data_IF_924241514324
#
_entry.id   IF_924241514324
#
_cell.length_a   1.000
_cell.length_b   1.000
_cell.length_c   1.000
_cell.angle_alpha   90.00
_cell.angle_beta   90.00
_cell.angle_gamma   90.00
#
_symmetry.space_group_name_H-M   'P 1'
#
loop_
_entity.id
_entity.type
_entity.pdbx_description
1 polymer ?
#
# COMPACT_ATOMS: atom_id res chain seq x y z
N UNK A 1 39.95 -34.63 50.75
CA UNK A 1 38.28 -35.64 50.23
C UNK A 1 37.09 -34.28 50.50
N UNK A 2 36.39 -33.70 49.91
CA UNK A 2 35.72 -33.24 49.94
C UNK A 2 34.84 -33.60 49.01
N UNK A 3 33.76 -33.84 48.77
CA UNK A 3 32.57 -34.39 47.50
C UNK A 3 32.06 -33.22 46.91
N UNK A 4 32.36 -33.03 45.87
CA UNK A 4 31.33 -31.78 45.65
C UNK A 4 29.97 -32.39 44.66
N UNK A 5 28.86 -31.79 45.57
CA UNK A 5 27.68 -32.40 45.41
C UNK A 5 27.04 -31.38 44.22
N UNK A 6 27.27 -32.13 42.94
CA UNK A 6 26.51 -31.22 41.52
C UNK A 6 24.87 -31.77 41.64
N UNK A 7 24.67 -30.39 41.55
CA UNK A 7 23.19 -29.86 41.75
C UNK A 7 22.98 -29.85 40.32
N UNK A 8 21.92 -31.19 39.82
CA UNK A 8 21.25 -30.58 38.68
C UNK A 8 20.32 -30.47 38.40
N UNK A 9 19.83 -28.69 38.34
CA UNK A 9 18.95 -27.98 38.46
C UNK A 9 18.38 -28.06 37.27
N UNK A 10 17.56 -28.82 36.59
CA UNK A 10 16.69 -28.68 35.30
C UNK A 10 16.02 -27.52 35.10
N UNK A 11 16.76 -26.86 34.31
CA UNK A 11 16.04 -25.72 33.94
C UNK A 11 15.20 -25.26 33.16
N UNK A 12 13.60 -24.94 33.95
CA UNK A 12 12.54 -24.53 32.78
C UNK A 12 12.96 -23.92 31.69
N UNK A 13 12.81 -23.80 30.40
CA UNK A 13 13.04 -23.06 29.14
C UNK A 13 11.88 -21.97 29.26
N UNK A 14 12.31 -21.06 30.42
CA UNK A 14 11.51 -20.00 30.88
C UNK A 14 11.39 -19.25 29.10
N UNK A 15 10.48 -19.67 27.82
CA UNK A 15 10.10 -18.92 26.72
C UNK A 15 10.39 -17.54 26.76
N UNK A 16 11.44 -17.26 26.01
CA UNK A 16 11.92 -15.68 26.19
C UNK A 16 10.34 -14.88 25.06
N UNK A 17 9.97 -14.06 25.95
CA UNK A 17 8.43 -13.73 25.44
C UNK A 17 9.20 -12.03 24.23
N UNK A 18 9.00 -12.35 22.75
CA UNK A 18 9.23 -11.37 21.84
C UNK A 18 8.08 -10.72 21.61
N UNK A 19 8.55 -9.11 21.73
CA UNK A 19 7.21 -8.50 21.79
C UNK A 19 7.66 -8.09 19.65
N UNK A 20 6.92 -7.86 18.68
CA UNK A 20 6.29 -7.43 17.43
C UNK A 20 6.93 -9.02 16.89
N UNK A 21 6.70 -9.99 17.48
CA UNK A 21 8.33 -10.83 16.48
C UNK A 21 7.56 -11.02 15.00
N UNK A 22 7.82 -10.80 14.36
CA UNK A 22 7.74 -11.20 12.37
C UNK A 22 6.64 -12.59 12.45
N UNK A 23 5.78 -12.49 11.56
CA UNK A 23 5.02 -13.55 11.59
C UNK A 23 5.68 -15.03 11.12
N UNK A 24 6.66 -14.66 9.86
CA UNK A 24 7.80 -15.21 9.07
C UNK A 24 8.90 -15.38 9.63
N UNK A 25 9.17 -15.59 11.03
CA UNK A 25 10.07 -16.16 12.25
C UNK A 25 9.62 -16.55 13.17
N UNK A 26 8.35 -16.67 13.34
CA UNK A 26 7.33 -17.52 14.45
C UNK A 26 7.90 -18.86 14.37
N UNK A 27 8.27 -19.77 15.47
CA UNK A 27 8.52 -21.15 15.52
C UNK A 27 7.13 -21.46 16.67
N UNK A 28 6.84 -22.92 16.27
CA UNK A 28 6.72 -23.47 17.34
C UNK A 28 7.09 -23.28 19.05
N UNK A 29 5.96 -23.31 20.05
CA UNK A 29 6.39 -22.98 21.27
C UNK A 29 7.17 -21.09 21.51
N UNK A 30 7.08 -20.43 20.66
CA UNK A 30 7.20 -18.78 20.94
C UNK A 30 6.52 -18.42 22.22
N UNK A 31 6.45 -17.73 22.64
CA UNK A 31 5.43 -16.79 23.40
C UNK A 31 5.78 -15.52 22.47
N UNK A 32 4.67 -14.93 22.29
CA UNK A 32 4.48 -13.38 21.37
C UNK A 32 3.64 -12.88 21.71
N UNK A 33 3.67 -11.43 21.77
CA UNK A 33 2.86 -10.00 22.29
C UNK A 33 3.18 -8.84 21.70
N UNK A 34 2.17 -8.55 20.85
CA UNK A 34 2.52 -7.12 19.79
C UNK A 34 1.21 -7.12 19.13
N UNK A 35 1.75 -6.29 18.06
CA UNK A 35 0.08 -5.93 17.22
C UNK A 35 0.13 -6.17 16.05
N UNK A 36 -0.74 -6.89 15.31
CA UNK A 36 -0.83 -7.60 14.11
C UNK A 36 -2.50 -7.45 13.47
N UNK A 37 -2.48 -7.34 12.22
CA UNK A 37 -3.57 -7.10 11.53
C UNK A 37 -4.50 -8.00 11.27
N UNK A 38 -5.28 -7.82 12.04
CA UNK A 38 -6.96 -8.69 12.22
C UNK A 38 -7.34 -9.09 10.56
N UNK A 39 -6.96 -9.81 9.63
CA UNK A 39 -7.56 -10.45 8.20
C UNK A 39 -8.69 -10.89 8.32
N UNK A 40 -9.20 -11.74 9.19
CA UNK A 40 -10.53 -12.48 9.49
C UNK A 40 -10.71 -12.73 10.99
N UNK A 41 -12.22 -12.50 11.58
CA UNK A 41 -12.43 -13.10 12.90
C UNK A 41 -14.19 -13.72 12.94
N UNK A 42 -13.90 -15.04 12.84
CA UNK A 42 -14.95 -15.89 13.18
C UNK A 42 -15.35 -16.65 14.12
N UNK A 43 -15.97 -15.85 15.04
CA UNK A 43 -16.84 -16.66 16.26
C UNK A 43 -17.54 -18.14 15.44
N UNK A 44 -16.82 -19.03 16.43
CA UNK A 44 -17.03 -20.16 16.48
C UNK A 44 -17.63 -20.95 17.74
N UNK A 45 -18.21 -22.42 17.46
CA UNK A 45 -18.42 -22.93 18.36
C UNK A 45 -17.79 -24.51 18.23
N UNK A 46 -17.17 -24.91 19.14
CA UNK A 46 -16.76 -26.34 19.12
C UNK A 46 -17.38 -27.13 19.40
N UNK A 47 -17.18 -28.60 19.13
CA UNK A 47 -18.49 -29.94 19.01
C UNK A 47 -19.19 -29.98 20.99
N UNK A 48 -18.16 -29.36 21.46
CA UNK A 48 -18.37 -29.91 22.89
C UNK A 48 -19.59 -27.99 23.49
N UNK A 49 -19.88 -27.80 22.08
CA UNK A 49 -20.39 -26.50 22.41
C UNK A 49 -19.87 -25.35 23.05
N UNK A 50 -18.66 -25.52 23.22
CA UNK A 50 -17.68 -23.88 23.96
C UNK A 50 -17.73 -22.78 22.60
N UNK A 51 -17.52 -21.94 22.96
CA UNK A 51 -17.20 -20.79 22.17
C UNK A 51 -15.31 -20.66 21.71
N UNK A 52 -15.72 -20.49 20.48
CA UNK A 52 -14.28 -19.40 19.93
C UNK A 52 -14.18 -18.73 19.27
N UNK A 53 -12.73 -18.00 19.35
CA UNK A 53 -13.20 -17.24 17.72
C UNK A 53 -12.01 -17.30 16.97
N UNK A 54 -12.07 -17.84 15.64
CA UNK A 54 -11.04 -18.21 14.87
C UNK A 54 -10.66 -17.38 14.17
N UNK A 55 -9.60 -16.64 14.19
CA UNK A 55 -8.86 -15.66 13.68
C UNK A 55 -8.02 -16.01 12.49
N UNK A 56 -7.18 -14.69 11.40
CA UNK A 56 -5.66 -14.67 10.89
C UNK A 56 -5.66 -13.65 11.11
N UNK A 57 -4.41 -13.58 11.26
CA UNK A 57 -3.09 -12.04 11.32
C UNK A 57 -2.88 -12.42 10.52
N UNK A 58 -2.21 -10.80 10.30
CA UNK A 58 -0.79 -10.35 9.14
C UNK A 58 0.04 -9.47 10.26
N UNK A 59 1.33 -9.15 9.44
CA UNK A 59 2.57 -8.60 9.44
C UNK A 59 2.71 -8.26 7.77
N UNK A 60 3.65 -7.65 8.24
CA UNK A 60 4.17 -6.90 6.89
C UNK A 60 5.18 -7.98 5.94
N UNK A 61 5.43 -9.49 6.99
CA UNK A 61 6.39 -10.69 6.57
C UNK A 61 5.47 -11.57 6.36
N UNK A 62 3.58 -11.90 7.00
CA UNK A 62 3.10 -12.95 6.70
C UNK A 62 1.91 -13.15 6.96
N UNK A 63 1.17 -14.21 6.79
CA UNK A 63 0.02 -14.76 7.69
C UNK A 63 -0.06 -15.91 8.45
N UNK A 64 -0.58 -15.79 9.32
CA UNK A 64 -0.83 -17.09 10.53
C UNK A 64 -2.04 -17.12 10.78
N UNK A 65 -2.86 -18.26 11.04
CA UNK A 65 -3.98 -18.56 12.30
C UNK A 65 -3.99 -18.30 13.24
N UNK A 66 -4.84 -17.83 13.92
CA UNK A 66 -4.93 -17.87 15.07
C UNK A 66 -6.67 -18.66 16.12
N UNK A 67 -6.16 -18.63 17.72
CA UNK A 67 -7.39 -19.20 18.14
C UNK A 67 -7.70 -18.77 19.06
N UNK A 68 -8.77 -18.07 19.83
CA UNK A 68 -9.12 -17.78 20.96
C UNK A 68 -10.32 -18.75 21.27
N UNK A 69 -9.75 -19.68 22.69
CA UNK A 69 -10.95 -20.36 23.29
C UNK A 69 -11.74 -19.44 24.34
N UNK A 70 -12.29 -20.57 24.36
CA UNK A 70 -13.86 -19.92 25.10
C UNK A 70 -13.93 -18.34 25.18
N UNK A 71 -13.97 -17.54 24.40
CA UNK A 71 -13.93 -16.63 23.60
C UNK A 71 -15.24 -15.70 23.62
N UNK A 72 -15.60 -14.78 24.71
CA UNK A 72 -16.76 -14.08 24.47
C UNK A 72 -16.48 -12.81 24.45
N UNK A 73 -15.66 -12.53 24.06
CA UNK A 73 -15.11 -10.54 23.69
C UNK A 73 -15.98 -9.69 22.49
N UNK A 74 -15.29 -8.87 22.45
CA UNK A 74 -16.20 -8.06 21.37
C UNK A 74 -15.64 -8.15 20.04
N UNK A 75 -14.28 -8.62 19.69
CA UNK A 75 -13.42 -8.24 18.65
C UNK A 75 -14.55 -9.80 17.47
N UNK A 76 -14.26 -9.41 16.71
CA UNK A 76 -14.98 -10.37 15.63
C UNK A 76 -15.10 -9.54 13.82
N UNK A 77 -16.17 -10.35 12.92
CA UNK A 77 -16.07 -9.98 11.49
C UNK A 77 -15.63 -8.29 11.57
N UNK A 78 -16.82 -7.75 12.22
CA UNK A 78 -16.47 -6.17 12.09
C UNK A 78 -15.16 -5.35 12.40
N UNK A 79 -14.51 -6.09 13.30
CA UNK A 79 -12.65 -5.74 13.26
C UNK A 79 -11.69 -6.25 12.02
N UNK A 80 -12.67 -6.69 11.10
CA UNK A 80 -11.79 -7.52 9.99
C UNK A 80 -10.76 -5.54 9.49
N UNK A 81 -9.51 -5.97 9.20
CA UNK A 81 -8.93 -5.07 8.94
C UNK A 81 -7.93 -3.84 9.66
N UNK A 82 -8.71 -3.65 11.25
CA UNK A 82 -7.92 -3.62 11.99
C UNK A 82 -6.10 -4.00 12.58
N UNK A 83 -5.98 -2.71 13.27
CA UNK A 83 -4.65 -3.43 14.35
C UNK A 83 -5.01 -3.54 15.34
N UNK A 84 -5.14 -5.40 16.16
CA UNK A 84 -5.65 -5.72 17.48
C UNK A 84 -3.98 -6.15 18.19
N UNK A 85 -3.72 -5.66 19.49
CA UNK A 85 -2.98 -5.99 20.48
C UNK A 85 -3.18 -7.77 20.82
N UNK A 86 -2.54 -8.38 20.86
CA UNK A 86 -2.41 -9.86 21.44
C UNK A 86 -1.35 -10.23 22.10
N UNK A 87 -1.76 -11.28 23.15
CA UNK A 87 -0.60 -12.08 23.19
C UNK A 87 -1.11 -13.38 23.15
N UNK A 88 0.00 -14.51 23.30
CA UNK A 88 -0.42 -16.01 22.19
C UNK A 88 1.07 -16.39 23.00
N UNK A 89 0.88 -17.79 22.28
CA UNK A 89 1.67 -19.21 21.95
C UNK A 89 1.58 -19.53 20.74
N UNK A 90 2.62 -19.56 20.50
CA UNK A 90 2.53 -19.71 18.72
C UNK A 90 2.55 -21.87 18.63
N UNK A 91 1.61 -22.47 18.03
CA UNK A 91 1.67 -24.04 17.96
C UNK A 91 1.55 -24.47 17.06
N UNK A 92 1.65 -25.40 16.49
CA UNK A 92 1.80 -26.23 15.19
C UNK A 92 0.35 -27.32 15.40
N UNK A 93 -0.71 -26.89 14.16
CA UNK A 93 -1.63 -27.58 14.12
C UNK A 93 -1.48 -28.21 12.56
N UNK A 94 -1.72 -29.92 12.66
CA UNK A 94 -1.79 -30.62 11.49
C UNK A 94 -0.59 -30.20 10.29
N UNK A 95 0.55 -29.69 10.99
CA UNK A 95 1.73 -29.12 10.69
C UNK A 95 1.86 -28.15 9.35
N UNK A 96 0.80 -26.81 9.99
CA UNK A 96 0.50 -25.41 10.05
C UNK A 96 0.71 -24.69 11.39
N UNK A 97 1.75 -23.72 11.59
CA UNK A 97 1.77 -23.23 12.66
C UNK A 97 0.57 -22.37 12.93
N UNK A 98 0.28 -22.02 14.05
CA UNK A 98 -0.83 -21.21 14.54
C UNK A 98 -0.61 -20.65 16.21
N UNK A 99 -1.56 -19.53 16.20
CA UNK A 99 -1.43 -18.72 17.18
C UNK A 99 -2.37 -19.20 18.64
N UNK A 100 -2.11 -19.88 19.96
CA UNK A 100 -3.28 -19.73 20.66
C UNK A 100 -3.20 -18.93 21.09
N UNK A 101 -4.38 -17.70 21.11
CA UNK A 101 -4.04 -16.60 22.06
C UNK A 101 -4.54 -16.77 23.18
N UNK A 102 -3.91 -15.71 24.39
CA UNK A 102 -4.56 -16.02 25.79
C UNK A 102 -5.13 -14.65 25.82
N UNK A 103 -5.05 -13.21 25.19
CA UNK A 103 -5.44 -12.19 25.23
C UNK A 103 -5.57 -11.46 24.12
N UNK A 104 -6.48 -10.63 24.01
CA UNK A 104 -6.75 -10.13 22.48
C UNK A 104 -7.92 -8.55 22.78
N UNK A 105 -7.03 -7.72 22.13
CA UNK A 105 -7.78 -6.17 22.84
C UNK A 105 -7.97 -5.50 21.38
N UNK A 106 -8.42 -4.63 21.11
CA UNK A 106 -8.38 -3.51 20.36
C UNK A 106 -7.30 -2.34 20.53
N UNK A 107 -6.45 -1.81 20.05
CA UNK A 107 -5.69 -0.79 20.08
C UNK A 107 -6.34 0.70 20.25
N UNK A 108 -6.17 1.34 21.51
CA UNK A 108 -6.57 2.64 21.68
C UNK A 108 -5.42 3.58 22.10
N UNK A 109 -5.09 3.96 21.21
CA UNK A 109 -4.07 5.17 21.75
C UNK A 109 -2.60 4.10 21.76
N UNK A 110 -2.58 3.28 21.45
CA UNK A 110 -0.88 2.42 21.58
C UNK A 110 -0.05 3.13 20.68
N UNK A 111 1.28 3.54 20.91
CA UNK A 111 2.29 3.63 19.58
C UNK A 111 2.33 2.39 18.45
N UNK A 112 1.75 2.40 17.36
CA UNK A 112 2.31 1.48 16.30
C UNK A 112 2.92 1.54 15.55
N UNK A 113 4.35 0.80 14.93
CA UNK A 113 4.78 1.00 13.95
C UNK A 113 4.42 0.24 12.80
N UNK A 114 3.13 1.53 11.83
CA UNK A 114 2.92 0.21 10.59
C UNK A 114 3.90 -0.08 9.78
N UNK A 115 5.36 0.24 9.98
CA UNK A 115 6.11 -0.34 8.79
C UNK A 115 6.48 -2.00 9.17
N UNK A 116 6.20 -1.99 10.50
CA UNK A 116 6.43 -3.88 11.14
C UNK A 116 4.99 -4.46 10.42
N UNK A 117 3.60 -3.88 10.39
CA UNK A 117 2.63 -4.39 9.97
C UNK A 117 1.96 -4.62 8.62
N UNK A 118 2.53 -3.63 7.72
CA UNK A 118 2.18 -3.15 6.44
C UNK A 118 3.43 -2.98 5.61
N UNK A 119 3.65 -3.96 4.29
CA UNK A 119 4.79 -3.80 3.33
C UNK A 119 4.63 -2.32 3.22
N UNK A 120 5.92 -1.22 3.09
CA UNK A 120 6.08 -0.02 2.54
C UNK A 120 7.06 -0.71 1.20
N UNK A 121 6.68 0.47 0.56
CA UNK A 121 8.33 0.71 -0.32
C UNK A 121 9.58 0.96 -0.24
N UNK A 122 10.66 0.26 0.23
CA UNK A 122 12.13 0.56 0.42
C UNK A 122 12.65 1.15 -0.45
N UNK A 123 12.46 2.73 -0.16
CA UNK A 123 12.58 3.90 -0.62
C UNK A 123 12.38 5.12 0.56
N UNK A 124 13.25 6.17 0.16
CA UNK A 124 13.85 7.12 1.04
C UNK A 124 12.50 8.14 0.41
N UNK A 125 11.62 8.33 0.76
CA UNK A 125 10.24 9.19 0.57
C UNK A 125 10.70 10.93 0.26
N UNK A 126 11.62 11.52 0.95
CA UNK A 126 11.79 12.49 0.59
C UNK A 126 13.10 12.58 -0.40
N UNK A 127 13.91 11.65 -0.58
CA UNK A 127 14.32 11.81 -2.05
C UNK A 127 13.84 11.60 -3.07
N UNK A 128 12.95 11.09 -3.26
CA UNK A 128 12.02 10.70 -4.08
C UNK A 128 10.77 12.09 -4.61
N UNK A 129 10.66 12.70 -3.57
CA UNK A 129 9.93 13.90 -3.62
C UNK A 129 10.12 14.93 -4.25
N UNK A 130 12.03 15.04 -3.66
CA UNK A 130 12.99 16.08 -4.15
C UNK A 130 12.87 16.04 -5.59
N UNK A 131 13.37 14.24 -6.70
CA UNK A 131 13.39 14.52 -7.37
C UNK A 131 12.59 15.00 -8.42
N UNK A 132 11.26 14.55 -8.15
CA UNK A 132 9.71 14.78 -8.53
C UNK A 132 9.79 16.44 -8.34
N UNK A 133 10.37 17.47 -7.40
CA UNK A 133 10.57 18.98 -7.51
C UNK A 133 11.88 19.42 -8.66
N UNK A 134 12.52 18.56 -8.30
CA UNK A 134 13.28 18.90 -9.61
C UNK A 134 13.40 18.63 -10.62
N UNK A 135 12.54 17.89 -11.38
CA UNK A 135 12.09 17.36 -12.80
C UNK A 135 11.35 18.68 -13.06
N UNK A 136 10.43 18.89 -12.26
CA UNK A 136 9.11 20.21 -12.60
C UNK A 136 9.75 21.18 -12.40
N UNK A 137 10.99 21.29 -11.75
CA UNK A 137 11.68 22.56 -11.40
C UNK A 137 12.59 22.90 -13.22
N UNK A 138 12.43 22.18 -13.95
CA UNK A 138 13.22 21.47 -14.91
C UNK A 138 12.93 21.60 -16.25
N UNK A 139 11.12 21.91 -16.11
CA UNK A 139 10.31 22.06 -17.15
C UNK A 139 10.31 23.83 -17.75
N UNK A 140 10.17 23.45 -18.68
CA UNK A 140 10.28 24.76 -19.91
C UNK A 140 9.11 25.84 -20.37
N UNK A 141 8.14 24.41 -20.12
CA UNK A 141 6.43 25.21 -20.22
C UNK A 141 5.91 25.11 -19.09
N UNK A 142 5.52 26.65 -18.81
CA UNK A 142 5.39 27.06 -17.77
C UNK A 142 3.66 26.53 -17.27
N UNK A 143 3.03 26.31 -18.22
CA UNK A 143 1.19 25.63 -18.32
C UNK A 143 1.74 24.26 -17.76
N UNK A 144 2.63 23.09 -18.14
CA UNK A 144 2.55 22.30 -17.94
C UNK A 144 2.93 21.82 -16.50
N UNK A 145 4.26 22.88 -16.23
CA UNK A 145 4.77 22.73 -14.95
C UNK A 145 4.00 23.90 -13.55
N UNK A 146 2.88 24.53 -14.04
CA UNK A 146 1.87 24.80 -13.05
C UNK A 146 0.53 24.15 -12.66
N UNK A 147 -0.04 22.97 -14.01
CA UNK A 147 -1.17 21.90 -13.73
C UNK A 147 -0.35 20.83 -12.92
N UNK A 148 1.07 20.48 -13.09
CA UNK A 148 1.65 19.34 -12.42
C UNK A 148 1.75 19.71 -10.89
N UNK A 149 2.82 20.83 -10.56
CA UNK A 149 2.57 21.44 -9.20
C UNK A 149 1.14 21.53 -8.40
N UNK A 150 0.25 22.11 -9.02
CA UNK A 150 -0.97 22.02 -8.67
C UNK A 150 -2.04 21.47 -8.58
N UNK A 151 -2.00 19.92 -9.21
CA UNK A 151 -2.30 18.48 -8.69
C UNK A 151 -1.38 18.10 -7.81
N UNK A 152 -0.28 18.14 -8.21
CA UNK A 152 0.90 17.45 -6.83
C UNK A 152 0.36 18.01 -5.57
N UNK A 153 0.25 19.19 -5.31
CA UNK A 153 -0.09 19.85 -4.17
C UNK A 153 -1.85 19.53 -3.53
N UNK A 154 -2.77 19.00 -4.46
CA UNK A 154 -3.73 18.64 -3.79
C UNK A 154 -3.77 17.07 -3.63
N UNK A 155 -3.06 16.60 -4.07
CA UNK A 155 -2.67 15.04 -3.72
C UNK A 155 -1.78 14.56 -3.02
N UNK A 156 -0.63 15.40 -2.49
CA UNK A 156 0.67 14.96 -2.04
C UNK A 156 0.76 13.91 -0.72
N UNK A 157 -0.68 14.42 -0.23
CA UNK A 157 -0.89 13.66 1.15
C UNK A 157 -0.81 11.89 0.58
N UNK A 158 -1.70 11.42 -0.35
CA UNK A 158 -1.97 10.44 -0.69
C UNK A 158 -0.93 9.74 -1.51
N UNK A 159 -0.18 10.82 -2.53
CA UNK A 159 0.84 10.48 -2.84
C UNK A 159 1.87 9.92 -2.08
N UNK A 160 2.14 10.26 -1.18
CA UNK A 160 3.26 9.86 -0.12
C UNK A 160 2.62 8.68 0.07
N UNK A 161 1.65 8.00 0.22
CA UNK A 161 1.09 7.20 1.26
C UNK A 161 0.45 5.87 0.48
N UNK A 162 0.18 6.28 -0.45
CA UNK A 162 -0.61 5.06 -1.06
C UNK A 162 0.25 3.83 -1.82
N UNK A 163 -0.92 2.94 -1.97
CA UNK A 163 -0.26 1.37 -2.63
C UNK A 163 -0.69 2.16 -4.32
N UNK A 164 0.12 1.74 -5.72
CA UNK A 164 -0.30 1.59 -6.19
C UNK A 164 -1.05 0.80 -7.11
N UNK A 165 -1.44 -0.57 -6.19
CA UNK A 165 -2.31 -1.29 -6.67
C UNK A 165 -2.97 -1.92 -5.61
N UNK A 166 -3.73 -2.43 -6.11
CA UNK A 166 -5.00 -3.17 -5.08
C UNK A 166 -4.33 -4.36 -4.47
N UNK A 167 -3.43 -5.18 -5.62
CA UNK A 167 -2.37 -6.69 -5.18
C UNK A 167 -1.13 -6.73 -6.24
N UNK A 168 -0.53 -7.21 -5.52
CA UNK A 168 0.40 -8.14 -6.49
C UNK A 168 1.60 -7.14 -6.55
N UNK A 169 1.59 -6.09 -7.31
CA UNK A 169 2.72 -5.72 -7.72
C UNK A 169 2.55 -3.85 -7.11
N UNK A 170 3.42 -3.33 -6.14
CA UNK A 170 3.38 -1.88 -5.69
C UNK A 170 1.93 -1.67 -4.67
N UNK A 171 1.45 -2.81 -4.45
CA UNK A 171 -0.07 -3.03 -3.56
C UNK A 171 0.84 -2.76 -1.88
N UNK A 172 1.77 -2.25 -2.00
CA UNK A 172 2.25 -1.46 -0.66
C UNK A 172 2.46 -0.10 -0.26
N UNK A 173 2.45 0.28 1.06
CA UNK A 173 2.63 1.60 1.13
C UNK A 173 3.75 2.64 0.25
N UNK A 174 3.10 3.58 -0.11
CA UNK A 174 4.10 4.53 -0.90
C UNK A 174 4.74 3.71 -2.31
N UNK A 175 3.79 2.56 -2.67
CA UNK A 175 3.96 2.10 -3.80
C UNK A 175 3.55 3.27 -5.84
N UNK A 176 2.81 4.26 -5.00
CA UNK A 176 2.48 5.17 -6.18
C UNK A 176 3.20 5.86 -6.07
N UNK A 177 4.21 6.83 -5.13
CA UNK A 177 5.16 7.31 -5.42
C UNK A 177 6.14 6.88 -6.07
N UNK A 178 6.79 5.53 -5.50
CA UNK A 178 7.54 4.81 -6.48
C UNK A 178 7.93 4.46 -7.20
N UNK A 179 6.26 4.20 -7.88
CA UNK A 179 6.01 3.25 -9.26
C UNK A 179 6.33 4.90 -10.16
N UNK A 180 5.24 5.75 -9.62
CA UNK A 180 5.58 7.38 -10.75
C UNK A 180 6.96 7.78 -10.93
N UNK A 181 7.82 8.05 -9.68
CA UNK A 181 8.76 8.50 -9.92
C UNK A 181 10.01 7.67 -10.73
N UNK A 182 9.89 6.10 -10.38
CA UNK A 182 10.90 5.53 -11.50
C UNK A 182 10.08 5.67 -12.88
N UNK A 183 9.24 5.53 -13.10
CA UNK A 183 8.65 6.00 -14.56
C UNK A 183 8.75 7.40 -15.04
N UNK A 184 8.65 8.16 -14.52
CA UNK A 184 9.43 9.95 -14.50
C UNK A 184 10.85 10.17 -14.88
N UNK A 185 11.53 8.63 -14.45
CA UNK A 185 13.21 8.78 -14.63
C UNK A 185 13.07 8.16 -16.00
N UNK A 186 12.90 7.11 -16.71
CA UNK A 186 12.53 6.45 -17.56
C UNK A 186 12.33 7.71 -18.48
N UNK A 187 10.81 8.31 -18.37
CA UNK A 187 10.24 9.43 -19.37
C UNK A 187 11.26 10.59 -19.52
N UNK A 188 11.65 11.27 -18.16
CA UNK A 188 13.40 12.18 -18.51
C UNK A 188 14.17 11.52 -19.33
N UNK A 189 14.84 10.60 -19.06
CA UNK A 189 15.78 9.42 -20.19
C UNK A 189 15.26 9.72 -21.48
N UNK A 190 14.24 8.91 -21.83
CA UNK A 190 13.60 8.64 -22.97
C UNK A 190 13.66 9.74 -23.87
N UNK A 191 12.72 11.39 -23.40
CA UNK A 191 12.83 12.69 -23.61
C UNK A 191 13.77 12.64 -23.89
N UNK A 192 15.02 12.61 -23.23
CA UNK A 192 16.43 13.72 -23.95
C UNK A 192 16.96 13.09 -24.89
N UNK A 193 16.89 11.58 -25.08
CA UNK A 193 17.46 10.97 -26.47
C UNK A 193 16.30 10.77 -27.82
N UNK A 194 15.47 10.99 -27.46
CA UNK A 194 14.46 10.97 -28.83
C UNK A 194 14.15 12.75 -28.55
N UNK A 195 15.00 13.74 -27.70
CA UNK A 195 14.32 15.35 -28.20
C UNK A 195 14.32 15.75 -29.27
N UNK A 196 14.16 15.18 -30.46
CA UNK A 196 13.74 16.27 -31.85
C UNK A 196 12.34 15.69 -32.08
N UNK A 197 11.71 14.59 -31.40
CA UNK A 197 10.59 14.44 -31.60
C UNK A 197 9.09 14.42 -30.61
N UNK A 198 9.97 14.17 -29.33
CA UNK A 198 9.49 14.10 -28.21
C UNK A 198 8.99 15.47 -27.45
N UNK A 199 8.21 16.40 -27.09
CA UNK A 199 7.71 17.04 -26.13
C UNK A 199 8.25 16.46 -24.56
N UNK A 200 9.40 16.15 -24.28
CA UNK A 200 9.84 16.42 -22.89
C UNK A 200 8.42 16.53 -21.69
N UNK A 201 7.83 18.13 -21.56
CA UNK A 201 7.70 18.68 -20.71
C UNK A 201 6.11 18.07 -20.91
N UNK A 202 5.82 17.82 -21.72
CA UNK A 202 4.43 17.23 -22.12
C UNK A 202 4.08 15.70 -21.76
N UNK A 203 5.58 15.12 -21.84
CA UNK A 203 5.73 13.41 -21.54
C UNK A 203 6.00 13.02 -20.22
N UNK A 204 6.51 14.56 -19.30
CA UNK A 204 6.71 14.29 -17.71
C UNK A 204 5.52 14.42 -17.27
N UNK A 205 4.76 15.47 -17.93
CA UNK A 205 3.10 15.77 -17.50
C UNK A 205 2.62 14.73 -17.38
N UNK A 206 2.12 13.99 -18.47
CA UNK A 206 1.84 12.89 -18.58
C UNK A 206 2.27 11.95 -17.52
N UNK A 207 2.96 11.57 -17.39
CA UNK A 207 3.57 10.95 -16.87
C UNK A 207 3.61 11.03 -15.14
N UNK A 208 3.56 11.85 -14.86
CA UNK A 208 3.21 12.34 -13.33
C UNK A 208 1.99 11.78 -13.18
N UNK A 209 1.27 12.48 -14.02
CA UNK A 209 -0.61 12.21 -13.59
C UNK A 209 -1.11 11.24 -13.98
N UNK A 210 -0.78 10.21 -14.71
CA UNK A 210 -1.53 8.75 -15.23
C UNK A 210 -1.86 8.68 -14.16
N UNK A 211 -1.70 8.22 -12.89
CA UNK A 211 -2.27 7.42 -12.14
C UNK A 211 -2.92 8.42 -10.87
N UNK A 212 -2.47 9.79 -10.37
CA UNK A 212 -2.53 10.21 -9.23
C UNK A 212 -3.92 10.30 -8.75
N UNK A 213 -5.13 10.07 -9.85
CA UNK A 213 -6.40 10.12 -9.11
C UNK A 213 -6.71 8.33 -8.70
N UNK A 214 -5.82 7.52 -8.84
CA UNK A 214 -5.94 6.21 -8.01
C UNK A 214 -6.10 6.07 -6.44
N UNK A 215 -5.96 7.72 -5.92
CA UNK A 215 -6.26 7.65 -4.43
C UNK A 215 -7.28 8.12 -4.26
N UNK A 216 -8.48 8.49 -5.33
CA UNK A 216 -10.17 8.76 -5.13
C UNK A 216 -10.57 7.58 -5.52
N UNK A 217 -10.05 6.90 -6.88
CA UNK A 217 -10.20 5.25 -6.67
C UNK A 217 -10.87 4.33 -5.95
N UNK A 218 -9.61 4.25 -4.77
CA UNK A 218 -9.58 3.44 -3.87
C UNK A 218 -9.97 3.85 -2.63
N UNK A 219 -10.92 2.76 -1.78
CA UNK A 219 -10.66 3.02 -0.52
C UNK A 219 -10.38 2.01 0.53
N UNK A 220 -10.08 3.03 1.12
CA UNK A 220 -8.77 2.74 2.38
C UNK A 220 -9.01 1.95 3.71
N UNK A 221 -8.24 1.20 4.26
CA UNK A 221 -8.02 1.27 5.58
C UNK A 221 -7.90 2.09 6.33
N UNK A 222 -7.88 2.18 7.52
CA UNK A 222 -7.15 2.88 8.52
C UNK A 222 -5.73 2.86 8.56
N UNK A 223 -5.12 1.61 8.07
CA UNK A 223 -3.53 1.50 7.51
C UNK A 223 -3.42 1.93 6.22
N UNK A 224 -3.97 2.60 5.16
CA UNK A 224 -4.00 2.97 3.98
C UNK A 224 -3.65 1.85 2.98
N UNK A 225 -3.73 0.72 3.47
CA UNK A 225 -4.15 -0.28 2.78
C UNK A 225 -5.72 -0.26 1.76
N UNK A 226 -5.19 -0.61 0.41
CA UNK A 226 -6.66 -0.87 -0.56
C UNK A 226 -7.45 -1.95 0.07
N UNK A 227 -8.83 -1.26 1.01
CA UNK A 227 -10.43 -2.43 0.72
C UNK A 227 -10.63 -3.11 -0.35
N UNK A 228 -11.03 -2.07 -1.20
CA UNK A 228 -11.93 -1.80 -2.01
C UNK A 228 -11.53 -0.80 -3.29
N UNK A 229 -12.92 -0.89 -4.08
CA UNK A 229 -12.78 0.21 -5.26
C UNK A 229 -13.70 1.24 -4.24
N UNK A 230 -13.92 3.22 -4.15
CA UNK A 230 -14.74 3.91 -3.84
C UNK A 230 -16.14 3.47 -4.68
N UNK A 231 -17.05 4.60 -4.59
CA UNK A 231 -18.07 4.42 -5.84
C UNK A 231 -17.64 4.91 -7.06
N UNK A 232 -17.11 6.36 -6.99
CA UNK A 232 -16.12 6.95 -7.96
C UNK A 232 -15.30 5.70 -8.58
N UNK A 233 -14.52 5.33 -8.56
CA UNK A 233 -14.06 4.13 -8.76
C UNK A 233 -14.54 3.28 -9.43
N UNK A 234 -15.61 2.44 -8.71
CA UNK A 234 -16.21 1.32 -9.98
C UNK A 234 -16.97 1.78 -10.71
N UNK A 235 -17.62 3.15 -10.94
CA UNK A 235 -18.58 3.69 -11.94
C UNK A 235 -17.28 4.65 -12.49
N UNK A 236 -16.49 5.03 -12.33
CA UNK A 236 -15.68 6.00 -13.55
C UNK A 236 -14.42 5.08 -13.47
N UNK A 237 -13.50 5.20 -12.67
CA UNK A 237 -12.32 4.68 -12.67
C UNK A 237 -11.01 5.64 -12.63
N UNK A 238 -9.64 5.66 -12.28
CA UNK A 238 -9.20 6.72 -12.02
C UNK A 238 -8.76 7.29 -13.51
N UNK A 239 -8.82 6.42 -14.30
CA UNK A 239 -8.81 7.67 -15.97
C UNK A 239 -9.16 8.26 -15.93
N UNK A 240 -10.95 8.30 -16.02
CA UNK A 240 -12.06 9.30 -16.50
C UNK A 240 -11.81 10.02 -14.95
N UNK A 241 -12.06 9.90 -14.01
CA UNK A 241 -11.56 10.92 -13.27
C UNK A 241 -10.14 11.40 -12.88
N UNK A 242 -9.46 11.28 -13.21
CA UNK A 242 -8.02 12.01 -13.52
C UNK A 242 -8.30 12.63 -14.67
N UNK A 243 -8.91 12.43 -15.35
CA UNK A 243 -8.72 13.18 -16.95
C UNK A 243 -9.80 14.49 -16.59
N UNK A 244 -10.80 14.33 -16.25
CA UNK A 244 -12.01 15.40 -15.67
C UNK A 244 -10.83 16.19 -14.57
N UNK A 245 -10.38 15.64 -13.79
CA UNK A 245 -9.48 16.96 -12.79
C UNK A 245 -8.23 17.56 -13.24
N UNK A 246 -7.97 16.92 -14.77
CA UNK A 246 -6.76 17.97 -15.20
C UNK A 246 -7.82 18.77 -15.79
N UNK A 247 -8.48 18.71 -16.23
CA UNK A 247 -9.59 19.55 -17.14
C UNK A 247 -10.08 20.99 -16.64
N UNK A 248 -10.48 19.79 -14.85
CA UNK A 248 -11.32 21.23 -14.46
C UNK A 248 -10.07 22.24 -13.65
N UNK A 249 -8.89 21.83 -13.07
CA UNK A 249 -7.54 22.34 -12.85
C UNK A 249 -7.18 23.67 -13.69
N UNK A 250 -6.74 22.67 -15.30
CA UNK A 250 -6.11 23.51 -16.57
C UNK A 250 -7.09 25.08 -16.45
N UNK A 251 -8.50 24.71 -16.89
CA UNK A 251 -9.68 25.98 -17.04
C UNK A 251 -9.54 26.84 -15.29
N UNK A 252 -9.37 26.40 -13.84
CA UNK A 252 -9.19 27.08 -12.87
C UNK A 252 -8.05 28.10 -13.26
N UNK A 253 -6.77 27.63 -13.69
CA UNK A 253 -5.32 27.75 -13.84
C UNK A 253 -5.21 28.72 -15.04
N UNK A 254 -6.12 29.06 -16.26
CA UNK A 254 -6.43 29.39 -17.53
C UNK A 254 -5.11 29.06 -18.33
N UNK A 255 -5.21 27.27 -18.52
CA UNK A 255 -4.02 27.14 -19.03
C UNK A 255 -4.94 26.28 -20.83
N UNK A 256 -4.29 27.04 -21.78
CA UNK A 256 -4.80 26.23 -23.24
C UNK A 256 -5.37 25.07 -23.06
N UNK A 257 -7.00 24.96 -23.76
CA UNK A 257 -7.68 23.85 -23.70
C UNK A 257 -7.34 22.58 -24.58
N UNK A 258 -6.08 22.90 -25.50
CA UNK A 258 -5.11 22.31 -26.55
C UNK A 258 -4.03 21.63 -25.90
N UNK A 259 -3.48 22.08 -24.66
CA UNK A 259 -2.43 21.53 -23.67
C UNK A 259 -3.25 20.67 -22.96
N UNK A 260 -4.15 20.98 -22.02
CA UNK A 260 -4.70 19.76 -21.42
C UNK A 260 -5.54 18.67 -21.71
N UNK A 261 -6.25 19.09 -22.99
CA UNK A 261 -6.41 17.68 -23.88
C UNK A 261 -5.02 16.85 -24.29
N UNK A 262 -4.03 17.38 -24.34
CA UNK A 262 -3.04 16.16 -24.50
C UNK A 262 -2.80 15.57 -23.43
N UNK A 263 -2.86 16.21 -22.08
CA UNK A 263 -2.60 15.51 -20.45
C UNK A 263 -3.72 14.66 -20.34
N UNK A 264 -4.86 15.12 -20.50
CA UNK A 264 -5.98 14.46 -20.54
C UNK A 264 -5.56 13.30 -21.59
N UNK A 265 -5.64 13.06 -22.54
CA UNK A 265 -5.44 11.85 -23.69
C UNK A 265 -4.49 10.62 -23.19
N UNK A 266 -3.34 11.71 -22.48
CA UNK A 266 -1.93 10.47 -21.92
C UNK A 266 -2.73 10.07 -21.13
N UNK A 267 -3.43 10.56 -19.83
CA UNK A 267 -4.35 9.42 -18.84
C UNK A 267 -4.96 8.46 -19.17
N UNK A 268 -5.71 8.95 -20.38
CA UNK A 268 -6.99 7.75 -21.03
C UNK A 268 -6.34 6.68 -21.80
N UNK A 269 -5.06 7.18 -21.85
CA UNK A 269 -4.82 5.97 -23.05
C UNK A 269 -3.22 5.14 -22.45
N UNK A 270 -2.83 5.69 -21.50
CA UNK A 270 -1.84 4.89 -20.51
C UNK A 270 -1.82 3.50 -20.42
N UNK A 271 -3.05 3.10 -20.27
CA UNK A 271 -2.90 1.31 -20.34
C UNK A 271 -2.74 0.77 -21.66
N UNK A 272 -2.31 1.73 -22.88
CA UNK A 272 -1.97 1.52 -24.41
C UNK A 272 -3.31 0.57 -24.90
N UNK A 273 -3.61 -0.62 -24.98
CA UNK A 273 -5.10 -1.55 -25.44
C UNK A 273 -6.07 -1.10 -24.60
N UNK A 274 -7.49 -1.24 -25.24
CA UNK A 274 -8.36 -1.02 -24.57
C UNK A 274 -8.95 -2.51 -23.76
N UNK A 275 -8.42 -3.99 -23.70
CA UNK A 275 -8.17 -5.38 -23.51
C UNK A 275 -7.42 -5.03 -22.19
N UNK A 276 -6.16 -4.52 -21.70
CA UNK A 276 -5.69 -3.62 -20.99
C UNK A 276 -6.52 -2.72 -20.25
N UNK A 277 -7.20 -1.85 -20.59
CA UNK A 277 -8.36 -1.35 -19.74
C UNK A 277 -7.96 0.35 -20.03
N UNK A 278 -7.30 0.95 -21.28
CA UNK A 278 -7.28 2.25 -21.77
C UNK A 278 -8.71 2.36 -22.62
N UNK A 279 -9.27 4.09 -21.40
CA UNK A 279 -10.57 4.15 -22.29
C UNK A 279 -10.03 4.41 -23.94
N UNK A 280 -9.02 5.07 -24.88
CA UNK A 280 -8.65 5.27 -25.69
C UNK A 280 -7.18 4.29 -26.06
N UNK A 281 -6.48 4.23 -27.48
CA UNK A 281 -5.49 3.87 -27.80
C UNK A 281 -4.38 5.22 -27.68
N UNK A 282 -3.52 5.12 -27.66
CA UNK A 282 -2.49 6.09 -27.71
C UNK A 282 -2.13 6.91 -29.07
N UNK A 283 -2.38 8.17 -29.40
CA UNK A 283 -2.55 8.64 -31.00
C UNK A 283 -1.09 9.55 -31.14
N UNK A 284 -0.28 9.84 -30.19
CA UNK A 284 0.82 10.74 -30.35
C UNK A 284 2.03 10.15 -29.25
N UNK A 285 3.32 10.41 -30.32
CA UNK A 285 4.25 9.89 -29.70
C UNK A 285 4.41 9.56 -27.96
N UNK A 286 4.24 10.68 -27.64
CA UNK A 286 4.41 11.07 -26.24
C UNK A 286 3.38 9.80 -25.13
N UNK A 287 2.32 10.13 -25.63
CA UNK A 287 1.36 8.71 -25.13
C UNK A 287 1.39 7.68 -25.50
N UNK A 288 2.27 7.58 -26.82
CA UNK A 288 2.56 6.10 -27.13
C UNK A 288 3.57 5.33 -25.76
N UNK A 289 5.03 6.46 -25.78
CA UNK A 289 6.04 6.01 -24.48
C UNK A 289 5.66 5.68 -23.68
N UNK A 290 4.78 7.23 -22.66
CA UNK A 290 3.70 6.49 -21.66
C UNK A 290 3.02 4.98 -21.56
N UNK A 291 2.36 4.32 -22.63
CA UNK A 291 2.34 3.24 -22.88
C UNK A 291 2.87 1.87 -22.44
N UNK A 292 4.27 2.24 -22.74
CA UNK A 292 4.97 1.89 -23.08
C UNK A 292 6.44 1.15 -21.55
N UNK A 293 6.35 2.38 -20.95
CA UNK A 293 7.20 2.92 -19.96
C UNK A 293 6.39 2.08 -18.49
#
# INVERSE_FOLDING_TARGET
>A
MTAAIENNLTGKDNGHMEYNKKIADMRSGDIVEGFYILKGAYPKTTAAGKPFLSASLADASGVIDAKVWDYTGPIGVADEGRIIKLRGTVSEYRGTPQIVIDRLRHTEGDPVELNALVPVAPIDADAYLQKVDDLLGSMEDADYQRLCRELLRRHLSDFQQIPAAKSVHHGFLRGLLMHTVDMLTMADFLAGHYRAVIDRDLLLAGTLLHDFAKSKEFAFSELGLVTNYSTGGQLLGHLVMGAQEVADTAKELGIPNDKSMLVQHMILSHHGEPEFGAAVRPLFAEAELLSCI
#
